data_IF_297553314369
#
_entry.id   IF_297553314369
#
_cell.length_a   1.000
_cell.length_b   1.000
_cell.length_c   1.000
_cell.angle_alpha   90.00
_cell.angle_beta   90.00
_cell.angle_gamma   90.00
#
_symmetry.space_group_name_H-M   'P 1'
#
loop_
_entity.id
_entity.type
_entity.pdbx_description
1 polymer ?
#
# COMPACT_ATOMS: atom_id res chain seq x y z
N UNK A 1 -10.21 4.10 -36.75
CA UNK A 1 -8.59 3.78 -35.87
C UNK A 1 -8.40 2.60 -35.43
N UNK A 2 -7.96 1.61 -35.76
CA UNK A 2 -7.66 -0.02 -35.34
C UNK A 2 -6.51 0.14 -34.63
N UNK A 3 -6.42 -0.01 -33.33
CA UNK A 3 -5.20 -0.06 -32.53
C UNK A 3 -5.94 -1.57 -32.19
N UNK A 4 -4.29 -2.66 -32.60
CA UNK A 4 -4.36 -4.10 -32.07
C UNK A 4 -3.50 -4.32 -30.66
N UNK A 5 -4.51 -4.64 -29.86
CA UNK A 5 -3.75 -5.21 -28.58
C UNK A 5 -2.75 -6.17 -28.47
N UNK A 6 -2.18 -6.67 -29.67
CA UNK A 6 -0.73 -7.45 -29.67
C UNK A 6 0.02 -6.04 -30.07
N UNK A 7 0.11 -5.21 -30.67
CA UNK A 7 0.41 -4.36 -30.97
C UNK A 7 1.10 -3.36 -29.84
N UNK A 8 0.10 -2.78 -28.53
CA UNK A 8 -0.12 -2.67 -27.65
C UNK A 8 1.05 -3.24 -26.36
N UNK A 9 0.93 -4.37 -26.41
CA UNK A 9 1.81 -5.47 -26.15
C UNK A 9 3.01 -5.38 -26.06
N UNK A 10 3.12 -5.09 -27.58
CA UNK A 10 5.15 -4.76 -28.42
C UNK A 10 4.91 -3.57 -27.72
N UNK A 11 4.78 -2.46 -27.57
CA UNK A 11 5.12 -1.32 -27.06
C UNK A 11 5.87 -1.53 -25.57
N UNK A 12 3.93 -1.86 -25.24
CA UNK A 12 4.37 -2.20 -23.37
C UNK A 12 6.27 -2.82 -23.24
N UNK A 13 6.12 -4.05 -23.53
CA UNK A 13 7.48 -4.61 -23.96
C UNK A 13 8.50 -4.40 -24.50
N UNK A 14 9.06 -3.15 -25.15
CA UNK A 14 9.82 -2.14 -25.68
C UNK A 14 10.24 -1.11 -24.62
N UNK A 15 9.29 -0.56 -23.70
CA UNK A 15 9.23 0.35 -22.92
C UNK A 15 9.80 -0.04 -21.82
N UNK A 16 9.59 -1.37 -21.32
CA UNK A 16 9.85 -2.11 -20.34
C UNK A 16 11.51 -2.68 -20.33
N UNK A 17 11.90 -3.14 -21.84
CA UNK A 17 12.77 -3.56 -21.69
C UNK A 17 14.36 -2.53 -22.15
N UNK A 18 14.03 -1.75 -22.79
CA UNK A 18 14.37 -0.29 -23.07
C UNK A 18 15.07 -0.80 -24.42
N UNK A 19 14.80 -1.85 -25.32
CA UNK A 19 15.42 -2.28 -26.50
C UNK A 19 14.19 -3.26 -27.08
N UNK A 20 14.47 -2.80 -28.36
CA UNK A 20 13.74 -3.38 -29.40
C UNK A 20 13.68 -4.90 -29.64
N UNK A 21 15.36 -5.30 -29.37
CA UNK A 21 15.31 -7.17 -29.86
C UNK A 21 15.41 -7.49 -28.28
N UNK A 22 15.17 -7.20 -27.21
CA UNK A 22 14.99 -7.58 -26.21
C UNK A 22 13.70 -7.98 -26.15
N UNK A 23 12.66 -7.16 -26.28
CA UNK A 23 11.44 -7.00 -26.60
C UNK A 23 10.79 -8.39 -27.42
N UNK A 24 11.68 -8.50 -28.56
CA UNK A 24 11.38 -9.56 -29.44
C UNK A 24 11.98 -10.83 -29.44
N UNK A 25 12.93 -10.46 -28.40
CA UNK A 25 13.35 -12.40 -27.92
C UNK A 25 11.94 -13.07 -26.33
N UNK A 26 11.55 -11.68 -25.72
CA UNK A 26 10.47 -11.87 -24.77
C UNK A 26 9.46 -12.24 -25.59
N UNK A 27 8.87 -11.56 -26.59
CA UNK A 27 7.46 -12.00 -27.22
C UNK A 27 7.48 -12.85 -28.17
N UNK A 28 8.94 -13.95 -27.94
CA UNK A 28 9.02 -14.69 -29.33
C UNK A 28 8.82 -14.39 -30.83
N UNK A 29 9.45 -12.74 -31.06
CA UNK A 29 8.53 -12.53 -32.63
C UNK A 29 10.69 -11.83 -33.48
N UNK A 30 10.27 -11.39 -34.46
CA UNK A 30 11.48 -10.71 -34.89
C UNK A 30 11.58 -9.92 -34.70
N UNK A 31 13.01 -9.05 -34.25
CA UNK A 31 12.82 -7.65 -34.06
C UNK A 31 12.48 -6.70 -35.04
N UNK A 32 12.12 -6.87 -36.24
CA UNK A 32 11.68 -5.93 -37.42
C UNK A 32 10.16 -6.03 -37.09
N UNK A 33 9.61 -7.26 -36.76
CA UNK A 33 7.95 -7.40 -36.69
C UNK A 33 7.87 -6.11 -35.23
N UNK A 34 8.74 -6.49 -33.80
CA UNK A 34 8.55 -5.60 -33.28
C UNK A 34 8.64 -4.15 -33.78
N UNK A 35 9.44 -3.98 -34.49
CA UNK A 35 9.65 -2.59 -35.11
C UNK A 35 8.32 -2.02 -35.81
N UNK A 36 7.73 -3.04 -36.66
CA UNK A 36 7.13 -2.83 -37.67
C UNK A 36 4.95 -2.63 -36.72
N UNK A 37 5.01 -2.89 -35.41
CA UNK A 37 3.69 -3.06 -34.48
C UNK A 37 3.88 -1.68 -33.92
N UNK A 38 5.21 -1.55 -33.50
CA UNK A 38 4.96 -0.23 -32.83
C UNK A 38 4.58 1.27 -33.85
N UNK A 39 5.68 1.02 -35.07
CA UNK A 39 5.35 2.07 -35.89
C UNK A 39 4.17 2.28 -36.29
N UNK A 40 3.22 0.86 -36.58
CA UNK A 40 1.71 0.74 -36.89
C UNK A 40 0.98 1.78 -35.92
N UNK A 41 1.31 1.57 -34.49
CA UNK A 41 0.86 2.51 -33.62
C UNK A 41 0.95 3.66 -33.36
N UNK A 42 2.32 4.34 -33.72
CA UNK A 42 2.95 5.39 -34.28
C UNK A 42 1.88 6.29 -35.45
N UNK A 43 1.86 5.55 -36.73
CA UNK A 43 1.13 5.84 -37.86
C UNK A 43 -0.70 5.75 -37.40
N UNK A 44 -0.96 5.22 -36.70
CA UNK A 44 -2.14 5.34 -36.70
C UNK A 44 -2.29 6.38 -35.61
N UNK A 45 -1.96 6.89 -34.73
CA UNK A 45 -1.91 8.08 -33.36
C UNK A 45 -1.44 9.21 -34.00
N UNK A 46 -0.13 9.32 -34.92
CA UNK A 46 0.00 10.47 -35.46
C UNK A 46 1.05 10.89 -35.08
N UNK A 47 1.77 10.07 -33.84
CA UNK A 47 2.78 10.94 -32.49
C UNK A 47 3.60 9.38 -32.20
N UNK A 48 5.18 10.02 -32.64
CA UNK A 48 6.11 9.09 -31.86
C UNK A 48 5.61 8.41 -30.66
N UNK A 49 5.86 7.22 -30.29
CA UNK A 49 5.60 6.91 -29.03
C UNK A 49 6.52 6.16 -28.28
N UNK A 50 7.38 5.99 -29.03
CA UNK A 50 9.13 5.92 -28.32
C UNK A 50 10.16 6.83 -28.82
N UNK A 51 11.34 7.17 -28.11
CA UNK A 51 12.54 8.06 -28.67
C UNK A 51 13.49 7.43 -28.15
N UNK A 52 14.76 7.44 -28.84
CA UNK A 52 15.99 6.89 -28.69
C UNK A 52 16.68 7.67 -28.42
N UNK A 53 17.41 7.32 -26.90
CA UNK A 53 18.63 7.85 -26.32
C UNK A 53 19.47 6.87 -26.29
N UNK A 54 20.65 7.22 -26.82
CA UNK A 54 21.86 5.99 -27.06
C UNK A 54 21.34 4.56 -27.98
N UNK A 55 21.71 3.78 -27.14
CA UNK A 55 21.08 2.69 -27.12
C UNK A 55 19.79 2.24 -26.42
N UNK A 56 19.53 2.65 -25.85
CA UNK A 56 18.01 2.49 -25.13
C UNK A 56 16.89 3.44 -25.86
N UNK A 57 15.49 2.57 -25.67
CA UNK A 57 14.57 3.14 -26.28
C UNK A 57 13.76 3.40 -25.12
N UNK A 58 12.91 4.53 -24.68
CA UNK A 58 12.40 5.30 -23.82
C UNK A 58 11.01 5.97 -24.57
N UNK A 59 9.89 5.74 -23.23
CA UNK A 59 8.37 6.28 -24.06
C UNK A 59 8.88 8.04 -24.17
N UNK A 60 7.97 8.50 -25.27
CA UNK A 60 7.87 9.68 -25.01
C UNK A 60 6.87 10.25 -24.49
N UNK A 61 6.20 11.56 -23.68
CA UNK A 61 4.97 11.66 -23.22
C UNK A 61 3.49 11.22 -23.96
N UNK A 62 3.52 11.04 -24.87
CA UNK A 62 2.45 10.53 -25.70
C UNK A 62 2.30 8.35 -25.52
N UNK A 63 3.50 8.19 -25.61
CA UNK A 63 3.67 7.00 -25.47
C UNK A 63 3.59 6.52 -24.05
N UNK A 64 4.18 7.10 -22.93
CA UNK A 64 3.38 7.17 -21.40
C UNK A 64 1.89 7.26 -21.52
N UNK A 65 1.66 7.95 -21.42
CA UNK A 65 0.02 8.15 -22.07
C UNK A 65 -0.88 6.73 -22.30
N UNK A 66 -0.56 6.75 -23.65
CA UNK A 66 -0.79 5.34 -24.14
C UNK A 66 -0.38 3.89 -23.52
N UNK A 67 0.37 3.60 -22.80
CA UNK A 67 0.67 2.61 -21.97
C UNK A 67 -0.10 2.88 -21.03
N UNK A 68 -0.15 4.00 -20.18
CA UNK A 68 -1.17 3.59 -19.25
C UNK A 68 -2.36 3.52 -19.15
N UNK A 69 -3.09 3.81 -20.36
CA UNK A 69 -4.54 3.69 -21.27
C UNK A 69 -4.49 2.25 -21.45
N UNK A 70 -3.17 1.46 -22.59
CA UNK A 70 -3.20 0.12 -22.63
C UNK A 70 -3.54 -0.58 -21.72
N UNK A 71 -2.57 -0.59 -20.21
CA UNK A 71 -2.65 -1.12 -19.00
C UNK A 71 -3.73 -1.68 -18.23
N UNK A 72 -4.59 -0.08 -18.06
CA UNK A 72 -6.39 -0.17 -17.92
C UNK A 72 -7.16 -1.20 -18.97
N UNK A 73 -6.66 -1.02 -20.05
CA UNK A 73 -7.59 -1.49 -21.04
C UNK A 73 -7.27 -3.53 -20.84
N UNK A 74 -6.07 -3.44 -20.76
CA UNK A 74 -5.80 -5.08 -20.74
C UNK A 74 -5.94 -5.98 -19.22
N UNK A 75 -6.37 -4.59 -18.40
CA UNK A 75 -6.66 -5.24 -16.90
C UNK A 75 -7.93 -4.88 -16.81
N UNK A 76 -8.99 -4.40 -17.56
CA UNK A 76 -10.56 -4.68 -17.80
C UNK A 76 -10.82 -6.08 -18.11
N UNK A 77 -10.18 -6.05 -19.27
CA UNK A 77 -10.09 -7.73 -19.91
C UNK A 77 -9.46 -9.03 -18.92
N UNK A 78 -8.91 -8.71 -18.19
CA UNK A 78 -8.20 -10.01 -17.22
C UNK A 78 -9.44 -10.26 -16.31
N UNK A 79 -10.13 -8.95 -15.79
CA UNK A 79 -11.32 -8.78 -14.99
C UNK A 79 -12.35 -9.45 -15.72
N UNK A 80 -13.07 -9.20 -16.95
CA UNK A 80 -14.00 -10.23 -17.18
C UNK A 80 -13.81 -11.44 -17.70
N UNK A 81 -12.15 -11.88 -17.79
CA UNK A 81 -12.15 -13.50 -17.63
C UNK A 81 -12.37 -13.92 -16.43
N UNK A 82 -12.08 -13.14 -15.63
CA UNK A 82 -11.86 -14.13 -14.15
C UNK A 82 -13.64 -13.76 -13.60
N UNK A 83 -14.28 -12.92 -14.24
CA UNK A 83 -15.85 -12.93 -13.51
C UNK A 83 -16.32 -13.98 -14.32
N UNK A 84 -16.66 -14.29 -15.93
CA UNK A 84 -16.71 -15.53 -16.37
C UNK A 84 -16.58 -17.10 -15.88
N UNK A 85 -14.92 -16.95 -15.40
CA UNK A 85 -14.70 -18.31 -14.49
C UNK A 85 -15.55 -18.61 -13.41
N UNK A 86 -15.76 -17.14 -12.55
CA UNK A 86 -16.86 -16.99 -11.35
C UNK A 86 -18.26 -17.67 -11.29
N UNK A 87 -18.42 -17.18 -13.00
CA UNK A 87 -20.08 -17.89 -13.05
C UNK A 87 -20.22 -19.31 -12.71
N UNK A 88 -18.37 -20.13 -12.97
CA UNK A 88 -18.76 -21.64 -13.03
C UNK A 88 -18.24 -21.87 -11.37
N UNK A 89 -18.11 -20.86 -10.26
CA UNK A 89 -18.29 -21.32 -9.02
C UNK A 89 -16.41 -21.19 -8.90
N UNK A 90 -15.66 -20.75 -10.22
CA UNK A 90 -14.07 -20.72 -10.04
C UNK A 90 -13.00 -19.27 -9.26
N UNK A 91 -13.18 -19.54 -7.89
CA UNK A 91 -12.20 -18.29 -7.41
C UNK A 91 -10.99 -18.62 -7.64
N UNK A 92 -10.82 -18.03 -8.60
CA UNK A 92 -9.33 -17.97 -9.18
C UNK A 92 -8.75 -16.63 -10.05
N UNK A 93 -7.48 -16.35 -10.58
CA UNK A 93 -6.97 -15.27 -10.65
C UNK A 93 -5.97 -14.27 -10.07
N UNK A 94 -5.82 -12.86 -9.77
CA UNK A 94 -4.94 -12.21 -9.54
C UNK A 94 -5.74 -11.01 -8.52
N UNK A 95 -4.78 -10.70 -7.10
CA UNK A 95 -5.63 -9.61 -6.65
C UNK A 95 -3.91 -9.09 -6.28
N UNK A 96 -4.30 -7.92 -6.37
CA UNK A 96 -3.39 -6.63 -6.41
C UNK A 96 -3.47 -5.82 -4.90
N UNK A 97 -3.07 -5.57 -3.92
CA UNK A 97 -3.25 -5.22 -2.78
C UNK A 97 -2.08 -3.98 -2.70
N UNK A 98 -2.77 -2.93 -2.43
CA UNK A 98 -1.63 -1.80 -2.09
C UNK A 98 -1.93 -1.44 -0.61
N UNK A 99 -1.18 -1.23 0.43
CA UNK A 99 -1.03 -1.03 1.36
C UNK A 99 0.52 -0.56 2.24
N UNK A 100 0.62 0.28 3.65
CA UNK A 100 1.73 0.86 4.06
C UNK A 100 1.98 -0.36 4.77
N UNK A 101 3.19 -0.14 4.92
CA UNK A 101 4.60 -0.84 5.29
C UNK A 101 4.02 -1.63 6.65
N UNK A 102 3.66 -0.99 7.67
CA UNK A 102 2.96 -1.50 8.88
C UNK A 102 1.68 -2.21 8.63
N UNK A 103 0.77 -2.14 8.18
CA UNK A 103 -0.30 -2.99 7.97
C UNK A 103 0.33 -4.06 7.23
N UNK A 104 0.93 -3.97 5.78
CA UNK A 104 0.89 -5.38 5.44
C UNK A 104 1.78 -6.18 6.62
N UNK A 105 3.32 -5.81 7.43
CA UNK A 105 3.56 -6.32 8.46
C UNK A 105 3.03 -7.23 9.88
N UNK A 106 2.29 -6.16 10.23
CA UNK A 106 1.51 -6.95 11.21
C UNK A 106 0.04 -7.04 10.87
N UNK A 107 -0.70 -6.76 10.28
CA UNK A 107 -2.07 -6.62 10.29
C UNK A 107 -2.67 -7.68 9.35
N UNK A 108 -2.09 -7.71 8.10
CA UNK A 108 -2.30 -8.46 6.64
C UNK A 108 -2.39 -9.99 6.66
N UNK A 109 -0.77 -10.31 7.75
CA UNK A 109 -0.35 -11.54 7.24
C UNK A 109 -1.71 -12.83 7.99
N UNK A 110 -2.50 -12.70 8.36
CA UNK A 110 -3.30 -13.47 9.18
C UNK A 110 -4.30 -14.02 7.75
N UNK A 111 -4.87 -12.81 7.73
CA UNK A 111 -6.04 -12.57 6.74
C UNK A 111 -5.22 -13.27 5.23
N UNK A 112 -4.01 -12.97 4.87
CA UNK A 112 -3.39 -13.66 4.02
C UNK A 112 -3.53 -14.96 3.94
N UNK A 113 -2.99 -14.85 5.04
CA UNK A 113 -2.54 -16.75 4.94
C UNK A 113 -4.07 -17.79 5.24
N UNK A 114 -4.89 -17.30 5.56
CA UNK A 114 -6.02 -17.49 5.42
C UNK A 114 -6.59 -17.69 3.83
N UNK A 115 -6.31 -16.77 3.21
CA UNK A 115 -7.13 -16.15 2.05
C UNK A 115 -6.44 -17.29 1.13
N UNK A 116 -4.98 -17.49 1.14
CA UNK A 116 -3.93 -17.92 0.50
C UNK A 116 -4.34 -19.82 0.26
N UNK A 117 -4.89 -20.39 1.88
CA UNK A 117 -5.03 -21.36 1.68
C UNK A 117 -6.65 -21.78 1.99
N UNK A 118 -7.94 -21.11 2.04
CA UNK A 118 -8.87 -21.14 1.24
C UNK A 118 -9.03 -21.03 -0.38
N UNK A 119 -8.03 -20.38 -1.02
CA UNK A 119 -7.97 -19.89 -2.60
C UNK A 119 -6.83 -20.22 -3.06
N UNK A 120 -6.41 -21.10 -3.42
CA UNK A 120 -5.36 -21.45 -3.36
C UNK A 120 -4.67 -21.11 -4.80
N UNK A 121 -5.85 -21.03 -5.95
CA UNK A 121 -6.37 -20.68 -7.05
C UNK A 121 -5.55 -19.18 -7.34
N UNK A 122 -5.45 -18.63 -6.55
CA UNK A 122 -5.18 -16.95 -6.79
C UNK A 122 -4.27 -16.76 -5.94
N UNK A 123 -3.68 -15.82 -7.04
CA UNK A 123 -2.31 -15.18 -6.77
C UNK A 123 -2.54 -13.66 -6.11
N UNK A 124 -1.23 -13.66 -5.06
CA UNK A 124 -1.59 -11.84 -4.13
C UNK A 124 -0.50 -11.67 -4.80
N UNK A 125 -0.54 -10.61 -5.17
CA UNK A 125 0.51 -9.01 -5.02
C UNK A 125 0.14 -8.00 -4.25
N UNK A 126 1.48 -7.71 -3.35
CA UNK A 126 1.12 -7.00 -2.54
C UNK A 126 1.83 -5.53 -2.74
N UNK A 127 1.78 -4.50 -3.20
CA UNK A 127 2.65 -3.37 -3.32
C UNK A 127 2.23 -1.92 -1.78
N UNK A 128 3.68 -1.94 -1.38
CA UNK A 128 3.42 -0.95 0.00
C UNK A 128 4.17 0.33 -0.61
N UNK A 129 3.40 1.43 0.02
CA UNK A 129 3.70 2.77 0.05
C UNK A 129 2.61 3.61 0.73
N UNK A 130 3.00 5.18 0.63
CA UNK A 130 2.34 5.77 1.52
C UNK A 130 0.77 6.08 0.72
N UNK A 131 -0.34 6.71 1.44
CA UNK A 131 -1.63 6.65 1.37
C UNK A 131 -2.15 7.29 -0.27
N UNK A 132 -0.92 8.11 -0.25
CA UNK A 132 -1.60 8.87 -1.66
C UNK A 132 -1.04 8.20 -3.25
N UNK A 133 0.03 7.04 -3.15
CA UNK A 133 0.50 6.53 -3.92
C UNK A 133 -0.55 5.44 -4.22
N UNK A 134 -0.77 4.81 -2.87
CA UNK A 134 -1.69 3.53 -2.93
C UNK A 134 -2.97 4.05 -3.75
N UNK A 135 -3.26 4.97 -3.33
CA UNK A 135 -5.00 5.47 -3.72
C UNK A 135 -4.60 5.84 -5.84
N UNK A 136 -3.38 6.24 -5.34
CA UNK A 136 -3.24 7.05 -7.17
C UNK A 136 -3.33 5.35 -7.72
N UNK A 137 -2.38 4.35 -7.11
CA UNK A 137 -1.84 3.04 -8.41
C UNK A 137 -3.66 2.88 -8.17
N UNK A 138 -4.60 2.83 -7.09
CA UNK A 138 -6.34 2.00 -7.11
C UNK A 138 -7.08 3.25 -8.52
N UNK A 139 -6.86 4.57 -8.40
CA UNK A 139 -7.33 5.03 -9.31
C UNK A 139 -6.99 4.48 -10.79
N UNK A 140 -5.20 4.58 -11.03
CA UNK A 140 -5.06 3.99 -11.68
C UNK A 140 -5.32 2.68 -12.60
N UNK A 141 -5.46 1.82 -11.90
CA UNK A 141 -6.22 0.48 -12.15
C UNK A 141 -5.36 -0.33 -11.94
N UNK A 142 -3.94 -0.15 -11.54
CA UNK A 142 -2.62 -0.43 -10.89
C UNK A 142 -2.90 -1.60 -9.61
N UNK A 143 -3.14 -1.28 -8.92
CA UNK A 143 -3.85 -1.80 -7.56
C UNK A 143 -5.62 -2.22 -7.57
N UNK A 144 -6.45 -3.71 -7.54
CA UNK A 144 -7.86 -3.72 -6.62
C UNK A 144 -8.53 -2.84 -5.90
N UNK A 145 -7.76 -3.31 -4.57
CA UNK A 145 -7.67 -2.47 -3.39
C UNK A 145 -6.48 -1.92 -2.74
N UNK A 146 -6.77 -0.95 -1.88
CA UNK A 146 -5.79 -0.31 -1.13
C UNK A 146 -6.44 -0.52 0.73
N UNK A 147 -5.39 -0.69 1.46
CA UNK A 147 -5.54 -0.62 2.55
C UNK A 147 -4.34 0.25 2.92
N UNK A 148 -5.19 1.43 3.78
CA UNK A 148 -4.44 2.81 4.04
C UNK A 148 -4.75 3.41 5.16
N UNK A 149 -4.16 3.88 5.80
CA UNK A 149 -4.26 4.76 7.02
C UNK A 149 -5.53 6.54 6.50
N UNK A 150 -6.76 6.58 6.68
CA UNK A 150 -7.30 7.90 6.31
C UNK A 150 -6.70 9.21 6.85
N UNK A 151 -7.28 10.34 6.30
CA UNK A 151 -8.41 10.46 5.14
C UNK A 151 -7.22 10.24 3.75
N UNK A 152 -8.47 9.63 3.01
CA UNK A 152 -8.03 9.28 1.56
C UNK A 152 -9.33 10.23 0.58
N UNK A 153 -8.76 11.28 0.47
CA UNK A 153 -10.04 12.03 -0.36
C UNK A 153 -9.82 12.07 -2.04
N UNK A 154 -10.81 11.12 -3.00
CA UNK A 154 -11.00 10.84 -4.44
C UNK A 154 -11.87 10.65 -4.87
N UNK A 155 -12.57 11.49 -6.22
CA UNK A 155 -13.70 11.50 -6.45
C UNK A 155 -13.92 9.74 -6.97
N UNK A 156 -12.71 9.71 -7.39
CA UNK A 156 -13.02 8.01 -8.54
C UNK A 156 -12.93 7.05 -7.28
N UNK A 157 -12.75 7.18 -6.08
CA UNK A 157 -12.44 6.21 -4.78
C UNK A 157 -13.63 6.02 -4.41
N UNK A 158 -14.39 4.44 -3.88
CA UNK A 158 -14.83 4.25 -2.67
C UNK A 158 -14.02 3.87 -1.27
N UNK A 159 -14.37 5.12 -0.48
CA UNK A 159 -13.43 4.72 0.75
C UNK A 159 -14.77 4.05 1.88
N UNK A 160 -14.34 3.04 2.39
CA UNK A 160 -14.87 2.78 3.60
C UNK A 160 -13.72 2.13 4.76
N UNK A 161 -14.23 3.23 6.05
CA UNK A 161 -14.14 2.38 7.26
C UNK A 161 -13.69 0.98 7.36
N UNK A 162 -12.33 0.41 8.13
CA UNK A 162 -12.32 -0.67 7.70
C UNK A 162 -12.07 -0.61 9.19
N UNK A 163 -11.02 -0.50 10.18
CA UNK A 163 -10.30 -0.39 11.55
C UNK A 163 -10.21 0.84 12.06
N UNK A 164 -10.36 1.10 13.82
CA UNK A 164 -9.82 2.32 13.97
C UNK A 164 -8.42 1.45 14.98
N UNK A 165 -7.17 1.62 14.54
CA UNK A 165 -5.51 1.27 15.34
C UNK A 165 -5.42 2.28 16.11
N UNK A 166 -5.02 2.18 17.56
CA UNK A 166 -4.62 2.19 18.46
C UNK A 166 -3.37 2.76 18.66
N UNK A 167 -2.74 4.40 18.59
CA UNK A 167 -1.44 4.54 18.98
C UNK A 167 -1.59 4.57 20.29
N UNK A 168 0.06 4.24 20.52
CA UNK A 168 0.57 4.19 21.99
C UNK A 168 1.62 4.54 22.03
N UNK A 169 2.30 5.51 22.93
CA UNK A 169 3.56 5.58 23.28
C UNK A 169 4.84 4.58 23.68
N UNK A 170 5.65 4.27 23.12
CA UNK A 170 6.43 3.32 23.42
C UNK A 170 7.98 3.96 23.91
N UNK A 171 8.16 3.31 24.91
CA UNK A 171 9.24 3.71 26.10
C UNK A 171 10.62 2.30 26.21
N UNK A 172 12.12 2.63 26.27
CA UNK A 172 12.86 2.00 26.72
C UNK A 172 12.39 0.80 27.41
N UNK A 173 12.78 -0.27 27.99
CA UNK A 173 12.75 -1.12 28.56
C UNK A 173 13.43 -1.04 30.18
N UNK A 174 12.39 -0.65 30.95
CA UNK A 174 12.65 -0.23 32.37
C UNK A 174 13.17 1.02 32.23
N UNK A 175 12.64 2.09 31.65
CA UNK A 175 13.12 3.70 32.01
C UNK A 175 12.06 3.85 32.66
N UNK A 176 12.49 4.42 34.17
CA UNK A 176 12.11 4.97 34.85
C UNK A 176 11.30 5.90 35.31
N UNK A 177 11.30 6.50 34.22
CA UNK A 177 9.97 7.38 33.86
C UNK A 177 8.98 6.94 33.97
N UNK A 178 8.62 5.78 33.06
CA UNK A 178 7.84 4.94 33.00
C UNK A 178 7.08 4.74 34.24
N UNK A 179 6.09 5.49 35.23
CA UNK A 179 5.87 5.61 37.01
C UNK A 179 4.14 4.96 36.55
N UNK A 180 3.98 5.42 35.19
CA UNK A 180 2.14 5.63 35.26
C UNK A 180 2.17 4.57 33.64
N UNK A 181 0.93 3.83 33.52
CA UNK A 181 0.19 3.11 32.08
C UNK A 181 -0.11 4.35 31.11
N UNK A 182 -0.35 5.94 31.73
CA UNK A 182 -0.56 6.89 30.45
C UNK A 182 0.02 7.79 30.47
N UNK A 183 0.11 8.36 29.12
CA UNK A 183 1.05 9.22 29.07
C UNK A 183 0.27 11.21 28.08
N UNK A 184 0.42 12.06 28.86
CA UNK A 184 0.03 13.04 27.99
C UNK A 184 1.11 14.02 27.15
N UNK A 185 0.41 14.43 25.96
CA UNK A 185 1.35 14.81 24.50
C UNK A 185 2.35 16.09 25.78
N UNK A 186 1.79 17.03 26.58
CA UNK A 186 2.69 17.82 27.17
C UNK A 186 4.39 16.82 28.12
N UNK A 187 3.84 16.14 28.55
CA UNK A 187 4.96 15.02 28.97
C UNK A 187 5.31 14.42 27.89
N UNK A 188 5.43 13.79 27.51
CA UNK A 188 5.74 13.36 26.02
C UNK A 188 6.44 14.03 25.39
N UNK A 189 6.53 15.10 24.99
CA UNK A 189 7.48 15.95 24.47
C UNK A 189 8.35 16.83 25.21
N UNK A 190 8.42 16.26 26.21
CA UNK A 190 9.29 16.77 27.03
C UNK A 190 10.63 15.52 27.09
N UNK A 191 10.13 13.83 26.15
CA UNK A 191 11.21 13.19 26.03
C UNK A 191 12.13 12.82 25.15
N UNK A 192 12.81 12.48 24.34
CA UNK A 192 13.68 12.81 23.31
C UNK A 192 13.01 11.50 22.55
N UNK A 193 12.53 12.35 21.40
CA UNK A 193 11.45 11.43 20.54
C UNK A 193 12.18 10.85 19.09
N UNK A 194 11.53 9.78 18.84
CA UNK A 194 12.21 8.91 18.04
C UNK A 194 10.84 9.21 16.89
N UNK A 195 10.70 9.54 15.63
CA UNK A 195 9.16 9.72 15.17
C UNK A 195 9.42 9.42 13.64
N UNK A 196 7.98 9.00 13.27
CA UNK A 196 8.06 8.85 11.42
C UNK A 196 8.01 10.07 10.84
N UNK A 197 8.74 10.00 9.57
CA UNK A 197 9.52 10.89 8.74
C UNK A 197 7.77 11.71 8.48
N UNK A 198 7.87 13.38 7.92
CA UNK A 198 7.01 14.00 7.63
C UNK A 198 5.91 13.39 6.93
N UNK A 199 6.41 12.42 5.72
CA UNK A 199 5.43 11.91 4.80
C UNK A 199 4.38 11.08 4.50
N UNK A 200 4.31 10.96 5.97
CA UNK A 200 3.28 9.78 6.01
C UNK A 200 2.01 10.31 7.14
N UNK A 201 0.69 9.58 6.23
CA UNK A 201 -0.68 9.90 7.23
C UNK A 201 -0.33 9.34 9.01
N UNK A 202 0.43 8.78 9.43
CA UNK A 202 0.68 8.34 11.06
C UNK A 202 1.34 9.59 11.50
N UNK A 203 2.38 10.21 10.99
CA UNK A 203 3.14 11.23 11.87
C UNK A 203 2.05 12.33 11.48
N UNK A 204 1.32 12.81 10.70
CA UNK A 204 0.29 13.96 10.70
C UNK A 204 -1.06 13.32 11.51
N UNK A 205 -0.63 12.62 11.93
CA UNK A 205 -1.77 12.29 13.29
C UNK A 205 -1.47 12.60 14.93
N UNK A 206 -0.46 11.90 14.75
CA UNK A 206 0.39 12.43 15.84
C UNK A 206 0.86 13.87 16.39
N UNK A 207 1.00 14.58 14.74
CA UNK A 207 1.65 16.06 14.98
C UNK A 207 0.49 16.52 15.35
N UNK A 208 -0.96 16.53 14.63
CA UNK A 208 -2.33 16.98 15.49
C UNK A 208 -2.45 16.51 16.95
N UNK A 209 -2.10 15.48 17.38
CA UNK A 209 -2.38 15.38 18.60
C UNK A 209 -1.11 16.28 19.64
N UNK A 210 -0.19 16.00 18.99
CA UNK A 210 0.81 17.35 19.87
C UNK A 210 0.26 18.91 19.51
N UNK A 211 -0.55 19.01 18.54
CA UNK A 211 -0.60 20.28 18.32
C UNK A 211 -2.09 21.10 19.07
N UNK A 212 -2.82 19.70 19.30
CA UNK A 212 -4.24 20.23 19.59
C UNK A 212 -3.88 20.34 20.99
N UNK A 213 -2.86 19.43 21.79
CA UNK A 213 -2.78 19.98 23.51
C UNK A 213 -1.28 21.34 23.43
N UNK A 214 -1.35 22.21 22.40
CA UNK A 214 -0.32 23.19 22.24
C UNK A 214 0.79 23.00 22.17
N UNK A 215 1.34 21.73 22.16
CA UNK A 215 2.80 21.60 22.48
C UNK A 215 3.60 21.59 21.01
N UNK A 216 4.73 21.58 20.83
CA UNK A 216 5.54 20.99 19.69
C UNK A 216 6.88 19.80 20.06
N UNK A 217 6.82 18.98 19.64
CA UNK A 217 7.25 17.29 20.57
C UNK A 217 9.07 18.11 19.20
N UNK A 218 10.06 17.53 19.99
CA UNK A 218 11.47 18.06 19.60
C UNK A 218 11.63 16.16 19.32
N UNK A 219 12.32 16.16 17.90
CA UNK A 219 12.23 14.47 17.50
C UNK A 219 13.53 14.93 16.51
N UNK A 220 14.62 14.47 17.55
CA UNK A 220 15.86 14.68 17.40
C UNK A 220 16.20 13.65 15.90
N UNK A 221 15.28 12.77 15.92
CA UNK A 221 15.38 11.31 14.78
C UNK A 221 13.75 11.09 13.68
N UNK A 222 14.42 10.90 12.90
CA UNK A 222 13.03 10.94 12.05
C UNK A 222 13.58 9.35 11.23
N UNK A 223 12.37 8.72 10.87
CA UNK A 223 12.54 7.04 9.88
C UNK A 223 11.42 7.10 8.95
N UNK A 224 11.68 6.49 8.05
CA UNK A 224 9.78 5.99 7.41
C UNK A 224 9.59 4.77 7.91
N UNK A 225 10.82 3.39 9.10
CA UNK A 225 10.48 2.28 9.23
C UNK A 225 10.24 1.86 10.63
N UNK A 226 8.95 1.82 10.61
CA UNK A 226 8.31 1.19 11.90
C UNK A 226 9.36 0.15 12.82
N UNK A 227 9.88 -0.97 12.14
CA UNK A 227 10.58 -1.70 12.90
C UNK A 227 12.13 -0.68 13.27
N UNK A 228 12.71 0.37 12.34
CA UNK A 228 14.04 0.84 13.18
C UNK A 228 13.71 1.55 13.88
N UNK A 229 12.49 2.58 14.05
CA UNK A 229 11.96 3.17 15.03
C UNK A 229 11.96 2.30 16.39
N UNK A 230 11.13 1.32 16.18
CA UNK A 230 11.11 -0.03 17.48
C UNK A 230 12.46 0.14 18.37
N UNK A 231 13.14 -0.64 16.95
CA UNK A 231 15.09 -0.64 18.26
C UNK A 231 15.55 0.13 18.17
N UNK A 232 15.29 1.22 17.81
CA UNK A 232 16.02 2.53 18.60
C UNK A 232 15.42 2.83 19.55
N UNK A 233 14.37 2.73 20.10
CA UNK A 233 13.80 2.82 21.21
C UNK A 233 14.45 1.87 22.27
N UNK A 234 14.37 0.10 21.76
CA UNK A 234 15.16 -0.64 22.50
C UNK A 234 15.97 -0.38 22.83
N UNK A 235 16.95 0.40 22.03
CA UNK A 235 18.55 0.67 22.11
C UNK A 235 18.56 2.05 23.25
N UNK A 236 17.52 2.25 23.90
CA UNK A 236 17.37 4.01 25.04
C UNK A 236 17.47 4.85 24.14
N UNK A 237 17.52 5.23 22.61
CA UNK A 237 17.79 6.37 22.39
C UNK A 237 16.73 7.39 22.23
N UNK A 238 15.32 7.02 22.78
CA UNK A 238 14.36 7.98 23.31
C UNK A 238 13.23 7.11 23.25
N UNK A 239 11.94 7.81 22.65
CA UNK A 239 10.96 7.51 22.75
C UNK A 239 9.84 7.55 21.88
N UNK A 240 8.61 6.76 21.20
CA UNK A 240 8.26 7.07 20.19
C UNK A 240 6.44 6.93 19.95
N UNK A 241 5.89 7.43 18.86
CA UNK A 241 4.34 6.71 19.08
C UNK A 241 4.39 5.73 18.06
N UNK A 242 3.43 4.96 17.97
CA UNK A 242 3.25 4.01 17.19
C UNK A 242 2.07 3.06 17.54
N UNK A 243 1.73 2.39 15.85
CA UNK A 243 0.62 1.32 16.31
C UNK A 243 0.32 0.18 17.75
N UNK A 244 -0.46 0.21 18.19
CA UNK A 244 -0.74 -1.15 19.09
C UNK A 244 -0.16 -2.29 18.51
N UNK A 245 -0.56 -2.84 17.34
CA UNK A 245 -0.66 -3.72 16.91
C UNK A 245 1.00 -4.08 16.27
N UNK A 246 2.07 -2.88 15.80
CA UNK A 246 3.71 -3.54 15.37
C UNK A 246 4.84 -3.38 17.24
N UNK A 247 3.44 -3.46 18.24
CA UNK A 247 4.61 -3.21 19.40
C UNK A 247 3.58 -4.57 20.35
N UNK A 248 3.14 -4.99 19.91
CA UNK A 248 2.26 -6.17 21.20
C UNK A 248 3.20 -7.34 21.62
N UNK A 249 4.13 -7.58 20.29
CA UNK A 249 5.33 -8.68 20.68
C UNK A 249 6.37 -8.03 21.15
N UNK A 250 6.61 -6.93 20.98
CA UNK A 250 8.07 -6.45 22.00
C UNK A 250 7.60 -6.12 23.40
N UNK A 251 6.01 -5.97 23.47
CA UNK A 251 5.73 -5.23 24.75
C UNK A 251 5.82 -6.65 26.13
N UNK A 252 4.80 -7.45 25.32
CA UNK A 252 4.85 -9.28 26.01
C UNK A 252 6.55 -9.75 25.77
N UNK A 253 7.32 -9.25 25.03
CA UNK A 253 9.08 -9.87 25.36
C UNK A 253 9.44 -8.75 26.46
N UNK A 254 8.76 -7.99 26.64
CA UNK A 254 9.70 -6.51 27.21
C UNK A 254 10.60 -5.90 26.86
N UNK A 255 10.60 -6.00 25.68
CA UNK A 255 11.74 -5.10 24.72
C UNK A 255 11.43 -3.95 24.74
N UNK A 256 10.25 -3.28 24.81
CA UNK A 256 9.75 -1.95 24.87
C UNK A 256 8.41 -2.05 26.05
N UNK A 257 8.41 -1.08 26.55
CA UNK A 257 7.38 -0.49 27.62
C UNK A 257 6.35 0.62 26.76
N UNK A 258 5.13 -0.11 26.97
CA UNK A 258 3.72 0.68 25.94
C UNK A 258 3.34 1.68 27.09
N UNK A 259 2.58 2.69 26.87
CA UNK A 259 2.16 3.33 27.31
C UNK A 259 0.59 4.67 26.75
N UNK A 260 -0.83 4.33 27.13
CA UNK A 260 -1.56 4.78 26.49
C UNK A 260 -1.28 6.16 26.37
N UNK A 261 -1.63 6.85 25.38
CA UNK A 261 -2.07 8.47 25.51
C UNK A 261 -3.64 8.71 25.93
N UNK A 262 -2.91 10.17 26.88
CA UNK A 262 -4.11 10.97 27.55
C UNK A 262 -4.03 12.24 26.45
N UNK A 263 -4.85 12.78 25.68
CA UNK A 263 -6.27 12.17 24.97
C UNK A 263 -5.92 10.49 24.64
N UNK A 264 -6.57 9.72 24.28
CA UNK A 264 -6.55 8.17 23.39
C UNK A 264 -6.58 8.94 22.01
N UNK A 265 -4.93 8.39 21.12
CA UNK A 265 -4.93 8.79 19.68
C UNK A 265 -5.33 7.33 18.89
N UNK A 266 -6.40 7.51 17.62
CA UNK A 266 -6.46 6.64 17.23
C UNK A 266 -6.58 6.91 15.38
N UNK A 267 -5.49 6.10 14.67
CA UNK A 267 -5.46 6.29 13.10
C UNK A 267 -6.82 5.30 12.29
N UNK A 268 -7.32 6.05 11.38
CA UNK A 268 -8.54 5.29 11.08
C UNK A 268 -7.84 4.47 9.83
N UNK A 269 -7.84 3.31 9.96
CA UNK A 269 -7.44 2.27 8.45
C UNK A 269 -8.70 2.13 7.92
N UNK A 270 -8.92 2.28 6.15
CA UNK A 270 -9.80 2.34 5.37
C UNK A 270 -9.13 1.39 4.38
N UNK A 271 -10.39 0.86 3.65
CA UNK A 271 -10.33 0.44 2.26
C UNK A 271 -10.97 1.10 1.35
N UNK A 272 -9.72 1.32 0.20
CA UNK A 272 -10.08 1.92 -0.93
C UNK A 272 -9.99 1.22 -2.31
N UNK A 273 -11.41 1.71 -3.04
CA UNK A 273 -11.45 1.04 -4.36
C UNK A 273 -12.05 2.08 -5.30
N UNK A 274 -11.49 1.85 -6.48
CA UNK A 274 -12.43 2.39 -7.65
C UNK A 274 -14.02 2.25 -7.20
N UNK A 275 -14.53 3.22 -7.46
CA UNK A 275 -16.03 2.98 -7.95
C UNK A 275 -16.76 2.51 -8.95
N UNK A 276 -16.14 2.54 -10.18
CA UNK A 276 -16.49 1.91 -11.53
C UNK A 276 -16.48 0.40 -11.77
N UNK A 277 -15.60 -0.18 -11.06
CA UNK A 277 -14.22 -1.17 -11.28
C UNK A 277 -15.53 -2.40 -10.65
N UNK A 278 -15.86 -3.10 -12.09
CA UNK A 278 -16.27 -4.32 -11.88
C UNK A 278 -15.73 -5.52 -10.24
N UNK A 279 -16.18 -6.12 -8.91
CA UNK A 279 -15.62 -6.86 -8.69
C UNK A 279 -15.16 -8.23 -9.21
N UNK A 280 -14.57 -8.65 -8.87
CA UNK A 280 -14.07 -10.40 -9.17
C UNK A 280 -14.41 -11.00 -8.16
N UNK A 281 -14.98 -12.43 -8.13
CA UNK A 281 -14.80 -13.90 -7.00
C UNK A 281 -13.91 -13.55 -6.72
N UNK A 282 -12.67 -13.17 -6.81
CA UNK A 282 -11.67 -13.32 -5.58
C UNK A 282 -11.32 -12.07 -4.59
N UNK A 283 -11.60 -11.15 -5.33
CA UNK A 283 -11.34 -10.13 -4.68
C UNK A 283 -12.88 -9.86 -3.50
N UNK A 284 -14.14 -10.51 -3.69
CA UNK A 284 -15.12 -10.29 -3.12
C UNK A 284 -14.72 -11.69 -2.02
N UNK A 285 -14.09 -12.58 -2.60
CA UNK A 285 -14.01 -13.57 -1.14
C UNK A 285 -12.92 -13.15 -0.22
N UNK A 286 -11.86 -12.42 -0.72
CA UNK A 286 -10.90 -11.94 0.07
C UNK A 286 -11.15 -10.56 0.48
N UNK A 287 -12.29 -9.63 0.01
CA UNK A 287 -13.09 -8.50 1.72
C UNK A 287 -13.83 -8.94 2.48
N UNK A 288 -14.82 -9.84 2.16
CA UNK A 288 -15.26 -11.25 3.06
C UNK A 288 -14.41 -12.00 4.33
N UNK A 289 -13.28 -12.10 3.91
CA UNK A 289 -11.77 -12.14 4.98
C UNK A 289 -10.96 -11.38 5.22
N UNK A 290 -11.77 -10.10 4.84
CA UNK A 290 -10.97 -8.92 5.78
C UNK A 290 -11.77 -8.43 6.80
N UNK A 291 -13.42 -8.68 6.60
CA UNK A 291 -14.24 -8.85 7.53
C UNK A 291 -14.28 -9.68 9.12
N UNK A 292 -13.55 -10.87 8.49
CA UNK A 292 -13.62 -11.99 9.72
C UNK A 292 -11.59 -11.08 10.36
N UNK A 293 -11.21 -10.75 9.71
CA UNK A 293 -9.56 -10.11 10.42
C UNK A 293 -10.59 -9.00 11.24
N UNK A 294 -11.22 -8.14 10.38
CA UNK A 294 -12.04 -6.81 11.69
C UNK A 294 -12.52 -7.48 13.09
N UNK A 295 -13.21 -8.53 13.12
CA UNK A 295 -13.61 -8.89 14.19
C UNK A 295 -12.85 -9.77 14.81
N UNK A 296 -11.10 -10.08 14.73
CA UNK A 296 -10.36 -10.85 15.54
C UNK A 296 -9.29 -9.16 15.78
N UNK A 297 -9.31 -8.14 14.99
CA UNK A 297 -8.77 -7.27 15.63
C UNK A 297 -9.62 -6.40 16.66
N UNK A 298 -10.97 -6.58 16.70
CA UNK A 298 -11.57 -5.42 17.48
C UNK A 298 -11.33 -6.42 19.04
N UNK A 299 -11.35 -7.70 19.46
CA UNK A 299 -10.91 -8.35 20.40
C UNK A 299 -9.56 -8.49 21.22
N UNK A 300 -8.63 -7.69 19.92
CA UNK A 300 -7.30 -7.80 20.31
C UNK A 300 -6.94 -6.28 20.81
N UNK A 301 -7.86 -5.29 20.92
CA UNK A 301 -7.82 -3.99 21.42
C UNK A 301 -6.95 -4.47 23.43
N UNK A 302 -6.10 -3.32 23.39
CA UNK A 302 -5.50 -3.53 24.77
C UNK A 302 -6.34 -3.75 25.73
N UNK A 303 -6.47 -4.42 26.45
CA UNK A 303 -8.02 -4.53 27.31
C UNK A 303 -7.73 -3.36 28.39
N UNK A 304 -9.26 -2.56 28.72
CA UNK A 304 -8.89 -1.65 29.99
C UNK A 304 -8.52 -2.04 31.06
N UNK A 305 -7.32 -2.54 31.78
CA UNK A 305 -6.61 -2.42 33.15
C UNK A 305 -6.08 -1.33 33.72
#
# INVERSE_FOLDING_TARGET
>A
MQLQLSHLRTLEAVARRGSFSRAAHELHITQPAVSMQVRALESALGAPLLERVGKRAFPTPAGELLLAHAARARRELETAVEQIQGLKGIVAGRIRIGTSASISTYLLPPALGAFRKAFPRTDLTIETGNAAEIARSVVESRLDVGIVSLPVRDRELRVTSFHDDELVAIAPPGDPRVARARVGAAELAREPLVLFDHGGNVRRVIDGWFHAAGVAPVAPMELSNTEAIKKLVEAGLGWSVTSWFSVESEVRSRTVTALRLTPPLERQIGLVRRRDKPRTPALDAFLDGLDDLRRVLERRRPRHT
#
